data_IF_255843196828
#
_entry.id   IF_255843196828
#
_cell.length_a   1.000
_cell.length_b   1.000
_cell.length_c   1.000
_cell.angle_alpha   90.00
_cell.angle_beta   90.00
_cell.angle_gamma   90.00
#
_symmetry.space_group_name_H-M   'P 1'
#
loop_
_entity.id
_entity.type
_entity.pdbx_description
1 polymer ?
#
# COMPACT_ATOMS: atom_id res chain seq x y z
N UNK A 1 15.90 -6.87 -18.62
CA UNK A 1 15.63 -7.32 -17.47
C UNK A 1 17.09 -8.00 -16.76
N UNK A 2 17.07 -8.28 -15.82
CA UNK A 2 18.15 -8.73 -15.15
C UNK A 2 18.62 -10.28 -15.21
N UNK A 3 18.39 -11.06 -16.29
CA UNK A 3 18.82 -12.52 -16.67
C UNK A 3 18.33 -12.38 -17.94
N UNK A 4 18.29 -11.77 -19.34
CA UNK A 4 18.29 -11.67 -20.37
C UNK A 4 16.77 -11.96 -20.82
N UNK A 5 15.82 -11.87 -19.83
CA UNK A 5 14.26 -12.21 -20.52
C UNK A 5 13.71 -10.74 -20.56
N UNK A 6 13.01 -11.21 -22.13
CA UNK A 6 12.32 -10.21 -22.38
C UNK A 6 10.64 -10.21 -21.51
N UNK A 7 10.53 -9.10 -20.83
CA UNK A 7 9.48 -8.78 -19.86
C UNK A 7 8.42 -8.43 -20.50
N UNK A 8 7.17 -8.52 -20.47
CA UNK A 8 5.96 -8.07 -20.75
C UNK A 8 4.98 -7.84 -19.46
N UNK A 9 4.57 -6.59 -19.43
CA UNK A 9 3.64 -6.33 -17.86
C UNK A 9 2.13 -5.99 -19.00
N UNK A 10 1.00 -6.55 -18.69
CA UNK A 10 0.14 -5.96 -18.85
C UNK A 10 -1.05 -5.46 -18.10
N UNK A 11 -1.22 -4.54 -17.75
CA UNK A 11 -2.01 -3.84 -16.87
C UNK A 11 -3.78 -3.52 -17.54
N UNK A 12 -4.65 -4.13 -16.87
CA UNK A 12 -6.21 -3.96 -17.41
C UNK A 12 -6.40 -2.39 -17.06
N UNK A 13 -5.51 -1.69 -16.51
CA UNK A 13 -6.10 0.08 -15.64
C UNK A 13 -5.20 0.71 -16.64
N UNK A 14 -5.63 2.06 -16.38
CA UNK A 14 -4.47 3.33 -16.82
C UNK A 14 -3.37 3.46 -16.40
N UNK A 15 -2.94 2.81 -15.01
CA UNK A 15 -1.86 3.12 -14.32
C UNK A 15 -0.69 1.20 -13.58
N UNK A 16 0.30 1.42 -13.37
CA UNK A 16 1.12 0.61 -12.99
C UNK A 16 0.87 0.75 -10.92
N UNK A 17 0.35 0.30 -9.91
CA UNK A 17 0.29 -0.24 -8.75
C UNK A 17 -0.86 0.94 -8.51
N UNK A 18 -1.88 0.99 -8.97
CA UNK A 18 -2.93 2.14 -8.40
C UNK A 18 -3.34 2.11 -7.10
N UNK A 19 -2.70 0.91 -6.31
CA UNK A 19 -2.73 1.45 -5.16
C UNK A 19 -2.10 2.34 -4.54
N UNK A 20 -1.12 3.01 -5.31
CA UNK A 20 -0.62 4.16 -4.49
C UNK A 20 -0.93 5.51 -5.49
N UNK A 21 0.02 6.50 -5.08
CA UNK A 21 -0.16 7.89 -5.59
C UNK A 21 0.01 7.87 -6.89
N UNK A 22 -0.25 8.94 -7.85
CA UNK A 22 -0.30 8.62 -9.02
C UNK A 22 1.61 9.24 -9.39
N UNK A 23 1.72 10.16 -8.74
CA UNK A 23 3.09 10.56 -8.73
C UNK A 23 4.70 8.96 -8.80
N UNK A 24 3.93 8.54 -7.38
CA UNK A 24 4.53 7.42 -7.40
C UNK A 24 4.29 6.29 -8.10
N UNK A 25 3.06 5.87 -8.83
CA UNK A 25 3.11 4.82 -10.51
C UNK A 25 3.66 5.61 -11.57
N UNK A 26 3.90 6.68 -11.52
CA UNK A 26 4.27 7.47 -12.40
C UNK A 26 6.52 7.21 -12.42
N UNK A 27 6.26 7.46 -11.19
CA UNK A 27 8.30 7.33 -10.84
C UNK A 27 8.37 5.77 -11.36
N UNK A 28 7.61 4.62 -10.66
CA UNK A 28 7.84 2.93 -11.20
C UNK A 28 7.51 2.80 -12.58
N UNK A 29 6.40 2.85 -13.00
CA UNK A 29 7.10 3.41 -14.57
C UNK A 29 7.71 3.25 -15.59
N UNK A 30 8.17 4.49 -15.53
CA UNK A 30 9.51 5.16 -16.13
C UNK A 30 10.56 4.19 -15.73
N UNK A 31 10.69 3.51 -14.71
CA UNK A 31 11.94 3.08 -13.85
C UNK A 31 11.53 1.41 -14.46
N UNK A 32 10.76 1.09 -14.77
CA UNK A 32 10.59 -0.13 -15.24
C UNK A 32 10.60 -0.61 -17.17
N UNK A 33 10.10 0.85 -17.68
CA UNK A 33 10.87 1.29 -19.13
C UNK A 33 11.93 1.28 -19.25
N UNK A 34 12.73 2.20 -18.40
CA UNK A 34 14.22 2.31 -18.45
C UNK A 34 14.88 0.77 -18.29
N UNK A 35 14.67 -0.13 -17.86
CA UNK A 35 14.58 -1.53 -17.06
C UNK A 35 14.45 -2.33 -18.37
N UNK A 36 14.37 -2.20 -19.61
CA UNK A 36 13.45 -2.54 -20.59
C UNK A 36 12.48 -3.68 -20.38
N UNK A 37 11.34 -3.04 -19.44
CA UNK A 37 10.07 -3.55 -19.38
C UNK A 37 8.80 -3.35 -20.26
N UNK A 38 8.60 -4.10 -21.44
CA UNK A 38 7.16 -3.62 -21.92
C UNK A 38 6.27 -3.67 -21.86
N UNK A 39 5.50 -2.31 -21.09
CA UNK A 39 4.70 -2.06 -20.12
C UNK A 39 3.06 -1.79 -21.01
N UNK A 40 2.17 -2.24 -20.91
CA UNK A 40 1.06 -2.77 -21.76
C UNK A 40 -0.34 -1.91 -20.67
N UNK A 41 -0.44 -1.00 -20.80
CA UNK A 41 -1.60 -0.27 -20.36
C UNK A 41 -3.20 -0.06 -20.96
N UNK A 42 -4.32 -0.19 -20.15
CA UNK A 42 -5.37 -0.47 -20.88
C UNK A 42 -5.83 -1.37 -21.04
N UNK A 43 -4.79 -2.36 -21.21
CA UNK A 43 -4.62 -3.38 -21.80
C UNK A 43 -5.12 -4.87 -21.04
N UNK A 44 -6.75 -5.40 -21.56
CA UNK A 44 -6.82 -6.45 -20.81
C UNK A 44 -6.50 -7.74 -21.89
N UNK A 45 -5.98 -8.88 -21.10
CA UNK A 45 -5.83 -10.10 -21.68
C UNK A 45 -6.96 -11.01 -21.40
N UNK A 46 -7.02 -11.07 -23.18
CA UNK A 46 -8.60 -11.92 -23.55
C UNK A 46 -8.08 -13.42 -23.17
N UNK A 47 -6.77 -14.16 -23.24
CA UNK A 47 -6.71 -15.63 -23.86
C UNK A 47 -4.80 -15.98 -23.37
N UNK A 48 -4.68 -16.91 -22.63
CA UNK A 48 -3.05 -17.40 -22.69
C UNK A 48 -3.27 -18.86 -23.61
N UNK A 49 -3.03 -18.44 -25.31
CA UNK A 49 -2.99 -19.52 -26.28
C UNK A 49 -1.26 -20.14 -26.16
N UNK A 50 -2.42 -21.35 -26.56
CA UNK A 50 -0.97 -22.81 -26.74
C UNK A 50 -1.79 -24.13 -26.27
N UNK A 51 -1.13 -24.60 -26.68
CA UNK A 51 -1.88 -26.45 -26.64
C UNK A 51 -1.47 -27.07 -25.09
N UNK A 52 0.09 -27.46 -25.01
CA UNK A 52 0.43 -28.17 -24.21
C UNK A 52 1.52 -27.45 -23.28
N UNK A 53 1.57 -25.89 -23.43
CA UNK A 53 2.70 -25.09 -22.95
C UNK A 53 1.65 -23.59 -23.38
N UNK A 54 1.95 -22.29 -23.00
CA UNK A 54 1.97 -21.46 -22.92
C UNK A 54 2.36 -21.10 -24.60
N UNK A 55 1.97 -20.41 -25.29
CA UNK A 55 2.60 -19.86 -26.01
C UNK A 55 2.74 -18.14 -26.74
N UNK A 56 1.66 -17.77 -26.25
CA UNK A 56 1.16 -16.08 -26.50
C UNK A 56 -0.06 -15.69 -25.62
N UNK A 57 0.39 -14.97 -25.16
CA UNK A 57 -0.75 -13.87 -24.55
C UNK A 57 -1.80 -13.26 -25.43
N UNK A 58 -2.82 -13.25 -25.56
CA UNK A 58 -3.72 -12.50 -26.70
C UNK A 58 -4.20 -11.38 -25.67
N UNK A 59 -4.00 -10.14 -26.49
CA UNK A 59 -5.14 -9.13 -26.26
C UNK A 59 -6.41 -8.75 -26.88
N UNK A 60 -7.01 -7.72 -26.95
CA UNK A 60 -7.75 -6.47 -27.71
C UNK A 60 -7.06 -6.71 -29.03
N UNK A 61 -5.51 -6.36 -29.13
CA UNK A 61 -5.36 -5.28 -30.11
C UNK A 61 -4.27 -6.47 -30.97
N UNK A 62 -3.63 -7.17 -29.85
CA UNK A 62 -2.17 -7.93 -29.95
C UNK A 62 -2.25 -9.35 -29.82
N UNK A 63 -1.29 -10.44 -30.55
CA UNK A 63 -0.84 -11.12 -29.65
C UNK A 63 0.88 -11.11 -29.71
N UNK A 64 0.84 -11.25 -27.88
CA UNK A 64 2.47 -11.31 -27.93
C UNK A 64 2.93 -13.16 -27.64
N UNK A 65 4.36 -13.14 -28.07
CA UNK A 65 4.19 -14.22 -28.12
C UNK A 65 5.70 -14.60 -26.38
N UNK A 66 4.95 -15.44 -25.73
CA UNK A 66 5.90 -15.49 -24.63
C UNK A 66 5.92 -17.59 -24.39
N UNK A 67 7.32 -17.14 -23.62
CA UNK A 67 7.31 -18.85 -23.21
C UNK A 67 6.94 -19.53 -21.42
N UNK A 68 6.56 -18.13 -20.80
CA UNK A 68 5.91 -18.15 -19.03
C UNK A 68 5.01 -17.26 -19.11
N UNK A 69 3.73 -17.54 -18.15
CA UNK A 69 2.90 -16.01 -17.86
C UNK A 69 3.20 -16.04 -16.81
N UNK A 70 3.34 -14.86 -15.57
CA UNK A 70 2.38 -15.18 -14.05
C UNK A 70 1.62 -14.36 -14.33
N UNK A 71 0.78 -15.17 -13.35
CA UNK A 71 -0.56 -14.28 -13.49
C UNK A 71 -0.97 -13.62 -12.10
N UNK A 72 -0.79 -12.43 -11.64
CA UNK A 72 -0.74 -11.56 -10.90
C UNK A 72 -1.96 -10.61 -10.69
N UNK A 73 -3.37 -11.47 -10.82
CA UNK A 73 -4.51 -10.55 -11.45
C UNK A 73 -5.48 -10.10 -9.99
N UNK A 74 -4.82 -10.13 -8.66
CA UNK A 74 -5.10 -10.20 -7.60
C UNK A 74 -6.10 -11.31 -6.80
N UNK A 75 -6.72 -11.05 -5.80
CA UNK A 75 -6.99 -11.85 -4.20
C UNK A 75 -8.39 -11.65 -4.25
N UNK A 76 -9.31 -12.87 -3.96
CA UNK A 76 -10.50 -12.94 -3.20
C UNK A 76 -10.74 -13.44 -2.25
N UNK A 77 -11.45 -13.18 -0.77
CA UNK A 77 -11.60 -13.60 0.31
C UNK A 77 -12.62 -15.24 0.13
N UNK A 78 -11.41 -16.61 0.21
CA UNK A 78 -12.01 -17.75 0.41
C UNK A 78 -13.29 -18.07 1.35
N UNK A 79 -14.22 -17.98 1.07
CA UNK A 79 -15.35 -17.95 2.13
C UNK A 79 -16.30 -18.97 2.14
N UNK A 80 -16.32 -19.79 1.16
CA UNK A 80 -17.41 -20.70 0.65
C UNK A 80 -17.68 -21.47 2.00
N UNK A 81 -16.43 -22.02 2.61
CA UNK A 81 -16.56 -23.06 3.97
C UNK A 81 -16.94 -22.22 5.54
N UNK A 82 -16.82 -21.24 5.16
CA UNK A 82 -17.56 -20.30 6.27
C UNK A 82 -18.89 -19.85 5.95
N UNK A 83 -19.37 -19.82 5.16
CA UNK A 83 -20.37 -19.51 4.36
C UNK A 83 -21.62 -20.62 4.71
N UNK A 84 -21.16 -21.95 4.21
CA UNK A 84 -21.68 -23.55 4.81
C UNK A 84 -21.89 -23.60 5.94
N UNK A 85 -21.12 -22.97 6.62
CA UNK A 85 -21.11 -23.15 8.26
C UNK A 85 -21.86 -22.24 8.70
N UNK A 86 -22.45 -21.28 8.78
CA UNK A 86 -23.62 -19.99 8.66
C UNK A 86 -22.61 -18.89 9.39
N UNK A 87 -21.11 -18.97 9.00
CA UNK A 87 -20.53 -17.78 9.26
C UNK A 87 -20.75 -16.53 8.11
N UNK A 88 -21.21 -15.13 8.88
CA UNK A 88 -22.07 -14.27 8.15
C UNK A 88 -20.62 -13.49 7.46
N UNK A 89 -20.25 -12.88 6.19
CA UNK A 89 -20.12 -11.84 5.63
C UNK A 89 -19.99 -10.83 5.71
N UNK A 90 -19.07 -9.71 5.63
CA UNK A 90 -18.92 -8.22 5.93
C UNK A 90 -19.25 -7.82 4.59
N UNK A 91 -19.22 -6.25 4.13
CA UNK A 91 -19.72 -5.49 3.28
C UNK A 91 -18.58 -5.67 2.32
N UNK A 92 -17.24 -6.53 2.65
CA UNK A 92 -15.82 -6.48 1.87
C UNK A 92 -16.06 -7.39 1.10
N UNK A 93 -16.86 -8.74 1.34
CA UNK A 93 -17.54 -9.65 0.89
C UNK A 93 -15.90 -10.95 1.57
N UNK A 94 -15.75 -10.44 2.42
CA UNK A 94 -14.90 -11.52 3.51
C UNK A 94 -15.00 -11.51 4.80
N UNK A 95 -15.12 -12.34 5.86
CA UNK A 95 -15.42 -12.75 6.93
C UNK A 95 -15.55 -11.10 7.96
N UNK A 96 -16.85 -10.97 8.43
CA UNK A 96 -17.12 -10.03 9.38
C UNK A 96 -16.75 -11.05 10.64
N UNK A 97 -16.01 -9.94 11.37
CA UNK A 97 -15.68 -10.24 12.82
C UNK A 97 -15.86 -8.89 13.55
N UNK A 98 -15.68 -9.53 15.24
CA UNK A 98 -15.69 -8.10 15.72
C UNK A 98 -14.34 -8.08 16.42
N UNK A 99 -13.89 -7.35 17.25
CA UNK A 99 -13.22 -6.52 17.51
C UNK A 99 -11.75 -7.53 17.96
N UNK A 100 -12.45 -8.63 18.45
CA UNK A 100 -11.59 -9.55 19.26
C UNK A 100 -11.37 -11.29 17.66
N UNK A 101 -11.76 -10.85 17.00
CA UNK A 101 -11.96 -11.35 15.34
C UNK A 101 -12.48 -12.49 15.77
N UNK A 102 -13.75 -12.41 16.56
CA UNK A 102 -14.75 -13.43 16.98
C UNK A 102 -15.97 -13.25 15.80
N UNK A 103 -16.23 -14.69 15.18
CA UNK A 103 -17.11 -14.52 14.11
C UNK A 103 -18.67 -14.58 14.91
N UNK A 104 -19.61 -14.15 14.15
CA UNK A 104 -22.00 -14.43 14.30
C UNK A 104 -21.36 -15.44 15.23
N UNK A 105 -20.72 -17.12 15.28
CA UNK A 105 -20.62 -18.09 16.01
C UNK A 105 -19.76 -17.80 17.55
N UNK A 106 -20.16 -18.45 18.18
CA UNK A 106 -19.49 -18.49 19.07
C UNK A 106 -18.21 -19.26 19.35
N UNK A 107 -16.99 -19.09 20.06
CA UNK A 107 -15.78 -19.36 20.03
C UNK A 107 -15.48 -19.85 18.41
N UNK A 108 -15.76 -19.44 17.26
CA UNK A 108 -15.65 -19.28 16.08
C UNK A 108 -14.29 -17.59 15.73
N UNK A 109 -13.04 -18.11 15.27
CA UNK A 109 -12.52 -17.05 14.90
C UNK A 109 -11.71 -16.81 13.39
N UNK A 110 -11.90 -15.52 12.60
CA UNK A 110 -11.35 -15.36 11.58
C UNK A 110 -10.09 -14.07 11.18
N UNK A 111 -9.51 -15.10 10.57
CA UNK A 111 -8.06 -13.99 10.68
C UNK A 111 -7.17 -14.07 9.06
N UNK A 112 -6.80 -13.14 9.12
CA UNK A 112 -5.76 -12.78 7.27
C UNK A 112 -6.47 -12.53 5.94
N UNK A 113 -6.70 -12.91 5.11
CA UNK A 113 -7.01 -12.15 3.52
C UNK A 113 -8.57 -13.08 3.61
N UNK A 114 -8.89 -13.69 4.24
CA UNK A 114 -9.96 -13.90 4.42
C UNK A 114 -11.39 -13.69 5.50
N UNK A 115 -10.66 -12.45 6.03
CA UNK A 115 -11.62 -11.73 6.91
C UNK A 115 -11.53 -10.39 7.47
N UNK A 116 -12.47 -9.29 7.52
CA UNK A 116 -12.35 -8.08 7.28
C UNK A 116 -11.50 -7.60 8.46
N UNK A 117 -11.12 -6.73 8.32
CA UNK A 117 -10.52 -5.23 9.69
C UNK A 117 -10.71 -4.11 9.50
N UNK A 118 -11.17 -3.15 10.50
CA UNK A 118 -10.91 -1.79 10.92
C UNK A 118 -10.34 -1.08 9.86
N UNK A 119 -10.41 -0.15 9.03
CA UNK A 119 -9.45 0.82 8.55
C UNK A 119 -9.05 2.13 10.27
N UNK A 120 -7.90 2.22 10.18
CA UNK A 120 -7.88 3.25 11.32
C UNK A 120 -8.19 4.56 11.31
N UNK A 121 -8.35 4.88 10.12
CA UNK A 121 -9.19 6.26 9.65
C UNK A 121 -10.40 6.53 9.56
N UNK A 122 -11.27 5.61 8.96
CA UNK A 122 -12.47 5.83 8.61
C UNK A 122 -13.11 5.38 9.55
N UNK A 123 -12.74 3.85 9.96
CA UNK A 123 -13.49 3.09 11.33
C UNK A 123 -13.98 2.31 10.22
N UNK A 124 -14.28 1.70 9.41
CA UNK A 124 -15.08 1.48 8.27
C UNK A 124 -14.43 0.13 7.93
N UNK A 125 -14.89 -1.26 7.61
CA UNK A 125 -14.49 -2.38 7.22
C UNK A 125 -13.73 -2.49 5.57
N UNK A 126 -12.54 -3.15 5.97
CA UNK A 126 -12.12 -3.13 4.88
C UNK A 126 -11.22 -4.36 4.84
N UNK A 127 -11.14 -5.27 3.66
CA UNK A 127 -10.27 -6.77 3.34
C UNK A 127 -8.93 -6.13 2.66
N UNK A 128 -8.05 -6.37 3.69
CA UNK A 128 -6.45 -6.05 3.23
C UNK A 128 -5.77 -7.36 3.28
N UNK A 129 -5.31 -8.21 2.33
CA UNK A 129 -4.67 -9.68 2.29
C UNK A 129 -3.24 -9.13 2.41
N UNK A 130 -2.40 -9.00 3.11
CA UNK A 130 -1.19 -8.60 3.99
C UNK A 130 -0.29 -9.63 5.29
N UNK A 131 0.35 -9.84 5.27
CA UNK A 131 1.15 -11.06 6.24
C UNK A 131 0.79 -10.46 7.37
N UNK A 132 1.31 -9.16 7.72
CA UNK A 132 1.40 -8.62 8.82
C UNK A 132 0.07 -8.64 9.21
N UNK A 133 -0.98 -7.92 8.62
CA UNK A 133 -2.72 -7.83 9.53
C UNK A 133 -3.06 -9.57 9.81
N UNK A 134 -2.54 -10.47 8.99
CA UNK A 134 -2.36 -11.80 9.15
C UNK A 134 -2.23 -12.15 10.58
N UNK A 135 -0.75 -11.82 10.48
CA UNK A 135 0.30 -12.40 11.66
C UNK A 135 -0.66 -11.47 13.13
N UNK A 136 -0.85 -10.30 13.62
CA UNK A 136 -1.07 -9.12 14.15
C UNK A 136 -2.81 -10.31 14.74
N UNK A 137 -3.47 -10.07 13.81
CA UNK A 137 -4.87 -10.98 14.14
C UNK A 137 -4.78 -12.17 14.56
N UNK A 138 -3.73 -13.20 14.03
CA UNK A 138 -3.82 -14.55 14.48
C UNK A 138 -3.37 -14.41 16.00
N UNK A 139 -2.52 -13.54 16.19
CA UNK A 139 -2.01 -13.36 17.34
C UNK A 139 -2.48 -13.21 18.37
N UNK A 140 -3.32 -12.42 18.43
CA UNK A 140 -4.59 -11.58 19.43
C UNK A 140 -5.65 -12.85 19.13
N UNK A 141 -6.02 -13.36 18.16
CA UNK A 141 -6.83 -14.91 18.50
C UNK A 141 -6.25 -15.75 19.63
N UNK A 142 -5.09 -16.25 18.87
CA UNK A 142 -4.00 -17.07 20.02
C UNK A 142 -4.20 -16.57 21.41
N UNK A 143 -3.97 -15.65 21.60
CA UNK A 143 -4.17 -14.45 23.09
C UNK A 143 -5.70 -14.44 23.86
N UNK A 144 -6.50 -14.75 22.79
CA UNK A 144 -8.26 -14.37 23.60
C UNK A 144 -8.16 -16.18 23.80
N UNK A 145 -8.09 -17.04 22.97
CA UNK A 145 -8.20 -18.14 22.97
C UNK A 145 -7.29 -18.93 24.86
N UNK A 146 -6.28 -18.09 24.76
CA UNK A 146 -5.53 -18.50 26.00
C UNK A 146 -5.84 -17.99 26.83
N UNK A 147 -7.02 -17.43 27.21
CA UNK A 147 -7.90 -16.72 28.28
C UNK A 147 -7.26 -15.34 28.89
N UNK A 148 -6.66 -14.67 27.66
CA UNK A 148 -6.37 -13.21 27.45
C UNK A 148 -7.18 -12.10 26.55
N UNK A 149 -8.19 -11.95 26.52
CA UNK A 149 -8.95 -11.13 25.85
C UNK A 149 -7.99 -10.18 25.16
N UNK A 150 -7.98 -10.40 23.25
CA UNK A 150 -7.13 -9.48 23.00
C UNK A 150 -7.26 -8.91 21.47
N UNK A 151 -7.56 -7.45 21.40
CA UNK A 151 -7.59 -7.32 20.65
C UNK A 151 -7.10 -7.31 19.27
N UNK A 152 -7.60 -7.66 17.95
CA UNK A 152 -6.70 -7.24 16.78
C UNK A 152 -6.06 -6.66 16.58
N UNK A 153 -6.54 -4.93 16.65
CA UNK A 153 -6.50 -3.96 16.26
C UNK A 153 -6.94 -3.15 14.71
N UNK A 154 -6.83 -1.99 14.32
CA UNK A 154 -7.41 -1.51 12.63
C UNK A 154 -6.10 -1.64 12.18
N UNK A 155 -6.11 -1.58 10.71
CA UNK A 155 -4.93 -1.29 9.77
C UNK A 155 -5.45 -0.43 9.11
N UNK A 156 -4.25 0.22 8.61
CA UNK A 156 -3.99 1.66 7.73
C UNK A 156 -3.84 1.13 6.38
N UNK A 157 -3.73 -0.07 6.11
CA UNK A 157 -3.29 -0.52 4.40
C UNK A 157 -2.12 -0.28 4.18
N UNK A 158 -1.23 -0.34 5.11
CA UNK A 158 0.35 0.00 4.69
C UNK A 158 0.95 -1.05 3.74
N UNK A 159 1.47 -0.68 2.52
CA UNK A 159 1.58 -1.64 1.65
C UNK A 159 3.00 -0.62 1.25
N UNK A 160 4.28 -1.83 0.77
CA UNK A 160 5.71 -1.53 0.54
C UNK A 160 5.66 -2.41 -0.73
N UNK A 161 6.46 -1.97 -1.83
CA UNK A 161 7.15 -2.52 -2.87
C UNK A 161 8.23 -2.64 -3.33
N UNK A 162 8.99 -3.28 -3.68
CA UNK A 162 10.20 -2.79 -5.05
C UNK A 162 10.30 -3.41 -6.38
N UNK A 163 10.17 -2.40 -7.20
CA UNK A 163 10.81 -3.06 -8.49
C UNK A 163 12.18 -2.58 -9.06
N UNK A 164 13.20 -3.37 -9.16
CA UNK A 164 14.62 -3.36 -9.80
C UNK A 164 15.14 -2.43 -8.57
N UNK A 165 15.01 -1.48 -8.54
CA UNK A 165 15.99 -0.58 -7.88
C UNK A 165 15.53 0.78 -7.54
N UNK A 166 13.82 0.79 -7.48
CA UNK A 166 13.38 1.75 -6.64
C UNK A 166 12.29 0.65 -5.55
N UNK A 167 12.37 1.69 -4.81
CA UNK A 167 11.64 1.50 -3.76
C UNK A 167 9.91 1.61 -3.09
N UNK A 168 8.84 1.83 -2.96
CA UNK A 168 7.87 2.39 -2.62
C UNK A 168 7.20 1.76 -1.78
N UNK A 169 6.70 3.00 -0.98
CA UNK A 169 5.33 2.53 0.30
C UNK A 169 4.22 3.25 0.02
N UNK A 170 3.03 3.32 0.83
CA UNK A 170 1.61 3.76 0.98
C UNK A 170 1.53 3.49 2.37
N UNK A 171 0.80 4.01 2.99
CA UNK A 171 -0.26 4.25 3.95
C UNK A 171 -1.18 4.94 4.20
N UNK A 172 -2.87 4.65 5.08
CA UNK A 172 -3.57 5.59 5.42
C UNK A 172 -4.31 5.68 3.82
N UNK A 173 -5.21 6.47 3.49
CA UNK A 173 -5.98 7.10 2.52
C UNK A 173 -5.18 7.71 1.17
N UNK A 174 -5.14 7.69 0.13
CA UNK A 174 -5.16 8.54 -0.82
C UNK A 174 -6.28 9.36 -1.09
N UNK A 175 -5.66 10.40 -1.34
CA UNK A 175 -6.77 11.90 -1.91
C UNK A 175 -8.47 11.27 -2.61
N UNK A 176 -8.20 10.38 -3.06
CA UNK A 176 -9.73 9.60 -3.82
C UNK A 176 -10.46 9.04 -3.14
N UNK A 177 -9.50 8.11 -2.01
CA UNK A 177 -10.25 7.63 -1.38
C UNK A 177 -10.78 8.01 0.11
N UNK A 178 -9.66 9.02 0.35
CA UNK A 178 -10.46 10.35 1.27
C UNK A 178 -11.41 10.87 0.85
N UNK A 179 -11.75 11.59 -0.37
CA UNK A 179 -13.00 12.11 -0.68
C UNK A 179 -14.01 11.28 -0.67
N UNK A 180 -14.04 9.83 -1.11
CA UNK A 180 -15.00 8.72 -1.15
C UNK A 180 -15.42 8.69 0.66
N UNK A 181 -14.17 8.86 1.69
CA UNK A 181 -14.86 8.40 3.06
C UNK A 181 -15.19 9.71 3.34
N UNK A 182 -15.46 10.69 3.18
CA UNK A 182 -16.32 11.95 3.46
C UNK A 182 -15.14 12.98 3.73
N UNK A 183 -13.91 12.62 4.05
CA UNK A 183 -13.55 13.68 4.33
C UNK A 183 -13.24 15.44 3.20
N UNK A 184 -12.58 15.89 3.60
CA UNK A 184 -12.16 17.15 2.45
C UNK A 184 -10.41 16.94 2.14
N UNK A 185 -10.00 16.44 1.49
CA UNK A 185 -8.80 16.34 1.71
C UNK A 185 -7.96 17.34 0.96
N UNK A 186 -6.63 17.12 1.55
CA UNK A 186 -5.69 18.25 0.69
C UNK A 186 -4.21 17.70 0.34
N UNK A 187 -3.58 17.34 -0.42
CA UNK A 187 -3.10 16.31 -1.34
C UNK A 187 -1.45 17.39 -1.73
N UNK A 188 -0.27 17.14 -1.25
CA UNK A 188 0.32 17.80 -2.24
C UNK A 188 2.15 17.11 -2.19
N UNK A 189 2.84 16.73 -3.33
CA UNK A 189 4.06 16.14 -3.60
C UNK A 189 5.22 16.91 -3.48
N UNK A 190 6.11 16.28 -2.78
CA UNK A 190 6.87 16.96 -2.75
C UNK A 190 8.47 15.84 -3.05
N UNK A 191 9.22 16.40 -3.83
CA UNK A 191 10.79 15.58 -4.11
C UNK A 191 11.80 16.65 -2.97
N UNK A 192 12.44 15.68 -1.85
CA UNK A 192 13.08 16.26 -0.82
C UNK A 192 14.22 14.96 -0.99
N UNK A 193 15.82 16.12 -0.56
CA UNK A 193 16.91 14.94 -0.15
C UNK A 193 16.89 13.90 0.82
N UNK A 194 17.02 13.04 -0.20
CA UNK A 194 17.34 11.43 1.06
C UNK A 194 18.18 11.85 2.41
N UNK A 195 19.21 12.46 2.56
CA UNK A 195 20.68 12.48 3.25
C UNK A 195 21.06 14.01 2.91
N UNK A 196 21.84 14.64 3.49
CA UNK A 196 22.40 16.05 3.84
C UNK A 196 22.72 16.55 2.50
N UNK A 197 22.65 18.06 1.83
CA UNK A 197 23.29 17.92 0.56
C UNK A 197 24.69 18.02 0.26
N UNK A 198 25.35 18.18 1.71
CA UNK A 198 26.89 18.22 1.36
C UNK A 198 27.77 16.75 1.61
N UNK A 199 26.80 16.08 2.35
CA UNK A 199 27.20 14.14 2.17
C UNK A 199 26.95 13.60 0.59
N UNK A 200 27.80 12.95 0.33
CA UNK A 200 27.64 12.07 -0.90
C UNK A 200 26.83 11.03 -1.12
N UNK A 201 26.70 10.42 -2.35
CA UNK A 201 25.32 9.74 -2.88
C UNK A 201 24.13 9.94 -2.28
N UNK A 202 23.28 10.91 -2.16
CA UNK A 202 22.08 11.70 -1.79
C UNK A 202 21.49 11.22 -2.72
N UNK A 203 20.48 10.70 -2.59
CA UNK A 203 19.05 10.32 -4.19
C UNK A 203 18.07 11.37 -3.15
N UNK A 204 16.88 11.39 -3.96
CA UNK A 204 16.05 11.96 -4.00
C UNK A 204 14.48 11.13 -3.39
N UNK A 205 13.93 11.66 -2.53
CA UNK A 205 13.01 10.80 -1.79
C UNK A 205 11.87 11.70 -2.49
N UNK A 206 10.56 11.21 -2.89
CA UNK A 206 9.05 11.64 -3.50
C UNK A 206 8.17 11.52 -2.21
N UNK A 207 7.72 12.25 -1.61
CA UNK A 207 6.45 12.02 -0.65
C UNK A 207 5.17 13.11 -1.26
N UNK A 208 4.32 12.08 -1.28
CA UNK A 208 2.95 12.82 -1.49
C UNK A 208 2.55 12.36 0.03
N UNK A 209 1.66 13.32 0.59
CA UNK A 209 1.20 13.16 1.64
C UNK A 209 -0.49 13.37 1.61
N UNK A 210 -1.79 13.47 2.43
CA UNK A 210 -2.30 13.58 2.08
C UNK A 210 -2.60 14.09 3.63
N UNK A 211 -4.23 15.28 3.70
CA UNK A 211 -4.30 15.01 5.06
C UNK A 211 -5.99 16.08 4.96
N UNK A 212 -6.66 15.93 6.03
CA UNK A 212 -8.10 16.52 6.16
C UNK A 212 -7.82 18.08 6.18
N UNK A 213 -8.57 18.75 5.31
CA UNK A 213 -8.32 20.01 5.35
C UNK A 213 -8.67 20.96 6.34
N UNK A 214 -9.95 20.67 6.83
CA UNK A 214 -10.37 21.13 8.17
C UNK A 214 -9.67 21.35 9.42
N UNK A 215 -9.03 20.05 9.73
CA UNK A 215 -8.83 19.22 11.38
C UNK A 215 -7.27 19.65 11.04
N UNK A 216 -6.87 19.46 9.57
CA UNK A 216 -5.14 18.67 9.68
C UNK A 216 -4.57 17.99 9.90
N UNK A 217 -5.55 16.48 10.28
CA UNK A 217 -5.43 15.03 10.12
C UNK A 217 -4.43 14.90 9.07
N UNK A 218 -3.41 14.13 9.30
CA UNK A 218 -2.87 13.11 8.51
C UNK A 218 -3.90 11.99 8.12
N UNK A 219 -3.82 12.02 6.89
CA UNK A 219 -5.11 10.60 6.58
C UNK A 219 -4.56 9.64 6.17
N UNK A 220 -2.99 9.73 4.96
CA UNK A 220 -2.08 8.93 4.43
C UNK A 220 -1.06 9.65 3.79
N UNK A 221 -0.57 9.28 2.67
CA UNK A 221 0.73 9.30 1.79
C UNK A 221 1.37 7.88 1.12
N UNK A 222 2.23 8.02 0.52
CA UNK A 222 2.51 7.30 -0.38
C UNK A 222 4.26 8.08 -0.75
N UNK A 223 5.39 7.07 -0.21
CA UNK A 223 6.66 7.58 -0.75
C UNK A 223 7.22 6.76 -1.60
N UNK A 224 8.39 6.88 -2.60
CA UNK A 224 9.03 6.64 -3.55
C UNK A 224 10.27 7.19 -3.67
N UNK A 225 11.60 6.17 -3.62
CA UNK A 225 12.86 6.74 -4.15
C UNK A 225 13.66 5.76 -4.93
N UNK A 226 15.11 5.72 -5.30
CA UNK A 226 15.54 4.81 -5.11
C UNK A 226 15.91 3.81 -4.44
N UNK A 227 16.13 2.56 -4.54
CA UNK A 227 16.36 1.39 -3.31
C UNK A 227 17.65 1.81 -2.83
N UNK A 228 17.42 2.01 -1.00
CA UNK A 228 18.33 1.97 -0.29
C UNK A 228 18.18 3.83 0.35
N UNK A 229 17.73 4.73 -0.35
CA UNK A 229 17.32 5.91 -0.29
C UNK A 229 16.03 6.17 1.23
N UNK A 230 15.84 4.71 1.06
CA UNK A 230 14.63 4.81 2.43
C UNK A 230 13.58 4.93 2.34
N UNK A 231 12.71 5.33 1.37
CA UNK A 231 11.03 5.34 1.46
C UNK A 231 10.07 4.73 1.77
N UNK A 232 11.04 3.31 1.93
CA UNK A 232 9.64 2.01 3.03
C UNK A 232 9.78 2.72 4.36
N UNK A 233 11.12 2.74 5.10
CA UNK A 233 11.55 2.80 6.30
C UNK A 233 11.08 4.21 6.57
N UNK A 234 10.83 5.22 6.20
CA UNK A 234 10.56 6.95 6.05
C UNK A 234 8.86 6.71 6.46
N UNK A 235 8.54 5.69 5.68
CA UNK A 235 6.61 5.75 5.36
C UNK A 235 6.61 4.76 7.39
N UNK A 236 7.42 4.76 7.84
CA UNK A 236 7.04 4.14 9.11
C UNK A 236 6.57 5.27 10.14
N UNK A 237 7.05 6.19 9.89
CA UNK A 237 7.31 7.62 10.55
C UNK A 237 5.68 8.51 10.29
N UNK A 238 5.06 8.38 8.98
CA UNK A 238 3.45 8.73 8.22
C UNK A 238 2.71 7.62 8.97
N UNK A 239 2.82 6.04 8.79
CA UNK A 239 2.12 5.16 9.49
C UNK A 239 1.78 5.45 11.04
N UNK A 240 2.56 5.44 11.99
CA UNK A 240 2.29 6.56 13.10
C UNK A 240 1.91 7.43 13.39
N UNK A 241 1.99 8.68 12.57
CA UNK A 241 0.85 9.74 12.06
C UNK A 241 -0.52 9.02 11.96
N UNK A 242 -0.76 8.24 10.69
CA UNK A 242 -2.11 7.80 10.55
C UNK A 242 -2.55 7.10 11.67
N UNK A 243 -2.29 6.00 12.21
CA UNK A 243 -2.69 5.42 13.53
C UNK A 243 -3.32 6.36 14.47
N UNK A 244 -2.59 7.06 14.83
CA UNK A 244 -2.81 8.10 16.02
C UNK A 244 -3.34 9.01 15.77
N UNK A 245 -3.90 9.06 14.65
CA UNK A 245 -4.55 10.44 13.92
C UNK A 245 -4.31 11.87 13.94
N UNK A 246 -2.74 12.11 14.28
CA UNK A 246 -2.40 13.06 14.55
C UNK A 246 -2.21 14.26 13.26
N UNK A 247 -2.01 15.58 13.87
CA UNK A 247 -2.00 16.50 12.55
C UNK A 247 -0.89 17.15 12.18
N UNK A 248 -0.73 17.54 10.77
CA UNK A 248 0.68 18.20 10.01
C UNK A 248 1.20 18.86 11.08
N UNK A 249 0.60 19.49 11.88
CA UNK A 249 1.57 20.60 12.70
C UNK A 249 2.03 19.37 13.94
N UNK A 250 1.27 18.20 14.41
CA UNK A 250 2.09 17.52 15.54
C UNK A 250 3.44 17.01 14.47
N UNK A 251 2.91 15.99 13.44
CA UNK A 251 3.61 15.01 12.41
C UNK A 251 5.08 15.97 12.13
N UNK A 252 5.11 17.58 11.82
CA UNK A 252 6.56 18.38 12.06
C UNK A 252 6.98 18.81 12.57
N UNK A 253 6.73 18.71 14.08
CA UNK A 253 7.61 18.52 14.96
C UNK A 253 8.80 17.44 15.73
N UNK A 254 8.13 16.19 14.85
CA UNK A 254 8.55 14.85 15.29
C UNK A 254 10.04 15.00 15.32
N UNK A 255 10.74 14.46 16.28
CA UNK A 255 12.13 14.33 16.81
C UNK A 255 12.63 13.84 15.60
N UNK A 256 12.69 13.11 14.78
CA UNK A 256 13.54 12.14 13.98
C UNK A 256 15.06 12.12 13.85
N UNK A 257 15.67 11.07 14.09
CA UNK A 257 16.83 10.64 13.92
C UNK A 257 17.40 11.60 13.06
N UNK A 258 18.19 12.44 13.13
CA UNK A 258 19.40 13.39 12.25
C UNK A 258 20.70 12.89 12.17
N UNK A 259 21.80 12.51 11.38
CA UNK A 259 22.89 12.49 10.94
C UNK A 259 23.21 12.94 9.46
N UNK A 260 23.96 13.64 8.88
CA UNK A 260 24.20 14.51 7.42
C UNK A 260 24.48 12.97 6.34
N UNK A 261 24.82 11.06 6.93
CA UNK A 261 24.44 10.31 6.21
C UNK A 261 23.24 9.74 6.03
N UNK A 262 22.57 9.67 7.00
CA UNK A 262 21.10 9.15 7.04
C UNK A 262 19.79 10.04 6.53
N UNK A 263 20.06 11.00 6.85
CA UNK A 263 18.84 12.25 6.74
C UNK A 263 19.23 13.62 6.35
N UNK A 264 18.50 14.17 5.88
CA UNK A 264 18.49 15.87 5.95
C UNK A 264 17.83 16.47 7.39
N UNK A 265 18.46 17.78 7.77
CA UNK A 265 18.01 18.12 9.36
C UNK A 265 16.69 18.02 9.33
N UNK A 266 15.83 18.27 8.61
CA UNK A 266 13.99 18.05 8.07
C UNK A 266 14.68 16.88 7.32
N UNK A 267 13.90 15.48 7.88
CA UNK A 267 13.34 14.62 7.05
C UNK A 267 12.40 14.65 5.80
N UNK A 268 12.44 14.46 4.76
CA UNK A 268 11.36 14.44 3.99
C UNK A 268 9.90 14.17 4.20
N UNK A 269 9.52 13.42 4.87
CA UNK A 269 7.78 13.23 5.56
C UNK A 269 7.57 14.71 6.21
N UNK A 270 8.59 14.89 7.06
CA UNK A 270 8.52 16.48 8.08
C UNK A 270 8.59 17.38 7.49
N UNK A 271 9.28 17.70 5.77
CA UNK A 271 9.30 18.51 5.17
C UNK A 271 7.84 18.40 3.82
N UNK A 272 7.79 17.44 3.76
CA UNK A 272 5.79 17.27 3.56
C UNK A 272 5.04 17.98 4.24
N UNK A 273 5.21 17.53 5.56
CA UNK A 273 3.80 18.03 6.46
C UNK A 273 4.04 19.43 6.69
N UNK A 274 5.00 19.71 6.46
CA UNK A 274 5.33 22.09 6.71
C UNK A 274 4.54 22.24 5.71
N UNK A 275 5.06 21.78 4.17
CA UNK A 275 4.54 22.42 2.92
C UNK A 275 3.63 22.34 3.19
N UNK A 276 2.88 21.26 2.98
CA UNK A 276 0.97 20.95 3.43
C UNK A 276 0.49 21.48 4.19
N UNK A 277 0.97 21.67 5.23
CA UNK A 277 0.39 22.47 6.33
C UNK A 277 0.20 24.10 5.98
N UNK A 278 1.29 24.56 5.15
CA UNK A 278 1.56 25.76 4.76
C UNK A 278 0.10 26.51 3.71
N UNK A 279 -0.12 25.48 3.21
CA UNK A 279 -0.83 25.02 2.04
C UNK A 279 -2.17 24.80 2.38
N UNK A 280 -2.73 24.71 3.41
CA UNK A 280 -3.89 24.33 4.45
C UNK A 280 -4.90 25.56 3.85
#
# INVERSE_FOLDING_TARGET
AANDFEVHLFQRGDRVLKQFSEATSETVLAHLEEQDVAVYLDTEVKELAGNEAVEAVVTTDERVPVEMVLVGTGVRPRTTLAEAAGIELGETGAIATDRYRETNLPDVYAAGDCAEAEHVVTGEPMSVPLALTANRHGRAIGQTVAGNPTEGGGIAGTAAVKAFHVEAARTGLLDHEAREAGFDPITETIDAKSRAGYYPEGGTVRVTLTADRPSGRVLGGSLVSEYGEGAVHRSHALVGAVTEGITLAELSDYDLAYAPPFNTTWDPVLTAAKVLEGNR
#
